data_IF_725251611286
#
_entry.id   IF_725251611286
#
_cell.length_a   1.000
_cell.length_b   1.000
_cell.length_c   1.000
_cell.angle_alpha   90.00
_cell.angle_beta   90.00
_cell.angle_gamma   90.00
#
_symmetry.space_group_name_H-M   'P 1'
#
loop_
_entity.id
_entity.type
_entity.pdbx_description
1 polymer ?
#
# COMPACT_ATOMS: atom_id res chain seq x y z
N UNK A 1 20.82 18.74 -1.41
CA UNK A 1 20.30 18.38 -0.59
C UNK A 1 18.76 17.59 -1.19
N UNK A 2 18.99 16.31 -1.34
CA UNK A 2 17.55 15.62 -1.73
C UNK A 2 17.41 15.84 -0.58
N UNK A 3 15.85 16.38 -0.70
CA UNK A 3 15.28 16.54 0.75
C UNK A 3 13.99 15.22 0.54
N UNK A 4 14.99 14.53 2.03
CA UNK A 4 14.39 13.32 2.47
C UNK A 4 12.74 13.20 2.43
N UNK A 5 12.31 12.50 1.46
CA UNK A 5 10.59 12.22 1.53
C UNK A 5 10.16 12.08 2.80
N UNK A 6 9.37 12.74 3.35
CA UNK A 6 8.81 12.21 4.29
C UNK A 6 7.89 10.97 4.47
N UNK A 7 7.42 10.36 6.12
CA UNK A 7 6.71 9.56 5.71
C UNK A 7 5.25 9.30 5.46
N UNK A 8 4.65 10.49 5.30
CA UNK A 8 3.01 10.64 4.46
C UNK A 8 3.91 10.38 3.23
N UNK A 9 4.65 11.37 2.47
CA UNK A 9 5.08 10.87 0.94
C UNK A 9 5.12 9.62 0.52
N UNK A 10 5.68 8.80 1.47
CA UNK A 10 6.46 7.56 1.45
C UNK A 10 5.09 6.52 0.80
N UNK A 11 4.40 6.93 2.01
CA UNK A 11 2.84 6.07 1.92
C UNK A 11 2.24 6.02 0.89
N UNK A 12 2.03 7.48 0.31
CA UNK A 12 1.57 8.18 -0.62
C UNK A 12 1.98 7.28 -2.13
N UNK A 13 3.28 7.85 -2.04
CA UNK A 13 3.82 7.19 -3.42
C UNK A 13 3.67 5.26 -3.35
N UNK A 14 4.05 5.01 -2.09
CA UNK A 14 3.34 3.42 -1.98
C UNK A 14 2.28 3.18 -2.64
N UNK A 15 0.83 3.49 -2.35
CA UNK A 15 -0.08 3.28 -2.94
C UNK A 15 -0.28 4.12 -4.29
N UNK A 16 0.37 5.31 -4.38
CA UNK A 16 0.49 5.32 -6.43
C UNK A 16 0.99 4.22 -7.15
N UNK A 17 2.43 3.46 -6.60
CA UNK A 17 2.95 2.32 -7.61
C UNK A 17 1.84 1.38 -7.34
N UNK A 18 1.47 1.02 -6.02
CA UNK A 18 0.63 -0.24 -6.16
C UNK A 18 -0.84 0.33 -7.56
N UNK A 19 -1.45 1.45 -7.77
CA UNK A 19 -2.32 2.14 -8.75
C UNK A 19 -1.89 1.65 -9.92
N UNK A 20 -0.79 2.00 -10.07
CA UNK A 20 -0.11 1.69 -11.55
C UNK A 20 0.22 0.59 -11.66
N UNK A 21 0.49 -0.46 -10.91
CA UNK A 21 1.03 -1.38 -10.83
C UNK A 21 -0.29 -2.17 -11.37
N UNK A 22 -1.47 -1.99 -10.31
CA UNK A 22 -2.34 -2.69 -11.15
C UNK A 22 -3.15 -2.05 -11.98
N UNK A 23 -3.03 -1.40 -12.38
CA UNK A 23 -3.68 -0.91 -14.19
C UNK A 23 -3.00 -1.18 -15.15
N UNK A 24 -1.63 -2.29 -14.86
CA UNK A 24 -1.00 -2.34 -15.65
C UNK A 24 -1.45 -3.76 -16.95
N UNK A 25 -1.58 -3.89 -17.61
CA UNK A 25 -2.57 -5.01 -18.35
C UNK A 25 -1.76 -6.32 -18.67
N UNK A 26 -0.46 -6.18 -17.67
CA UNK A 26 0.26 -7.49 -17.64
C UNK A 26 -0.13 -7.78 -16.39
N UNK A 27 -1.01 -7.04 -15.46
CA UNK A 27 -0.64 -7.57 -13.96
C UNK A 27 -2.26 -7.87 -13.94
N UNK A 28 -3.12 -8.63 -15.33
CA UNK A 28 -4.20 -8.99 -14.76
C UNK A 28 -4.75 -10.23 -14.11
N UNK A 29 -3.77 -11.18 -14.19
CA UNK A 29 -3.93 -12.61 -13.00
C UNK A 29 -3.76 -11.68 -11.45
N UNK A 30 -2.52 -11.07 -11.32
CA UNK A 30 -2.75 -10.59 -10.10
C UNK A 30 -3.11 -9.13 -9.33
N UNK A 31 -3.65 -8.47 -10.23
CA UNK A 31 -4.53 -7.43 -10.32
C UNK A 31 -6.04 -7.73 -10.24
N UNK A 32 -6.51 -8.83 -10.84
CA UNK A 32 -7.95 -8.96 -10.28
C UNK A 32 -8.08 -9.92 -9.02
N UNK A 33 -6.69 -10.47 -9.00
CA UNK A 33 -6.55 -11.58 -7.15
C UNK A 33 -6.95 -10.45 -5.99
N UNK A 34 -5.93 -9.75 -6.55
CA UNK A 34 -5.43 -8.32 -5.59
C UNK A 34 -6.88 -7.63 -5.37
N UNK A 35 -7.69 -6.95 -6.52
CA UNK A 35 -9.17 -6.23 -6.49
C UNK A 35 -9.41 -7.55 -5.73
N UNK A 36 -10.17 -8.52 -6.00
CA UNK A 36 -10.94 -9.61 -5.59
C UNK A 36 -10.84 -10.05 -4.17
N UNK A 37 -9.79 -9.85 -3.43
CA UNK A 37 -9.14 -9.96 -2.36
C UNK A 37 -9.68 -8.41 -1.57
N UNK A 38 -9.03 -7.40 -1.58
CA UNK A 38 -9.27 -6.47 -1.19
C UNK A 38 -10.68 -5.93 -0.48
N UNK A 39 -11.78 -6.52 -2.22
CA UNK A 39 -13.20 -6.19 -2.07
C UNK A 39 -13.65 -7.16 -1.05
N UNK A 40 -12.95 -8.65 -0.88
CA UNK A 40 -13.61 -9.48 0.23
C UNK A 40 -13.27 -9.10 1.65
N UNK A 41 -11.81 -8.72 1.75
CA UNK A 41 -11.33 -8.35 3.38
C UNK A 41 -12.15 -6.71 3.88
N UNK A 42 -12.29 -5.99 2.53
CA UNK A 42 -12.62 -4.81 3.57
C UNK A 42 -14.51 -4.22 3.16
N UNK A 43 -15.00 -4.60 3.65
CA UNK A 43 -16.44 -4.18 2.90
C UNK A 43 -16.89 -2.85 2.61
N UNK A 44 -16.37 -1.77 4.07
CA UNK A 44 -16.48 -0.52 3.94
C UNK A 44 -15.03 0.41 3.38
N UNK A 45 -14.23 -0.75 2.86
CA UNK A 45 -13.21 -0.36 1.82
C UNK A 45 -12.29 0.50 2.61
N UNK A 46 -11.97 0.87 3.75
CA UNK A 46 -10.96 1.35 4.82
C UNK A 46 -9.70 0.70 5.22
N UNK A 47 -9.01 0.76 5.00
CA UNK A 47 -7.58 -0.09 5.22
C UNK A 47 -6.51 0.84 6.37
N UNK A 48 -6.19 0.50 7.29
CA UNK A 48 -5.30 1.29 7.73
C UNK A 48 -3.45 0.56 7.65
N UNK A 49 -2.55 0.84 7.40
CA UNK A 49 -1.27 1.16 7.18
C UNK A 49 -0.76 2.08 8.41
N UNK A 50 0.10 0.86 9.52
CA UNK A 50 1.11 1.55 10.74
C UNK A 50 2.33 0.93 9.77
N UNK A 51 2.69 2.14 9.90
CA UNK A 51 4.55 2.38 9.37
C UNK A 51 5.58 2.32 10.47
N UNK A 52 6.16 1.56 10.67
CA UNK A 52 7.58 1.19 11.51
C UNK A 52 8.69 1.48 11.26
N UNK A 53 9.47 1.75 11.87
CA UNK A 53 11.06 1.31 11.29
C UNK A 53 11.98 0.18 11.11
N UNK A 54 12.80 0.03 11.19
CA UNK A 54 13.46 -1.44 10.64
C UNK A 54 13.93 -2.04 12.32
N UNK A 55 13.50 -1.62 13.37
CA UNK A 55 13.45 -2.44 14.54
C UNK A 55 11.96 -2.69 14.96
N UNK A 56 11.29 -2.38 14.09
CA UNK A 56 9.49 -2.68 14.40
C UNK A 56 9.00 -1.53 15.46
N UNK A 57 9.72 -0.28 15.84
CA UNK A 57 9.08 0.80 16.11
C UNK A 57 8.08 1.79 15.35
N UNK A 58 6.75 2.18 15.80
CA UNK A 58 5.69 2.86 15.04
C UNK A 58 6.24 4.50 14.88
N UNK A 59 6.01 4.57 13.92
CA UNK A 59 6.60 5.64 12.78
C UNK A 59 5.20 6.78 12.75
N UNK A 60 4.55 6.47 12.40
CA UNK A 60 3.00 6.77 11.91
C UNK A 60 1.99 5.66 11.49
N UNK A 61 0.29 6.15 11.64
CA UNK A 61 -0.67 5.33 11.24
C UNK A 61 -1.11 6.38 10.09
N UNK A 62 -1.63 5.63 9.22
CA UNK A 62 -2.32 6.26 8.00
C UNK A 62 -3.31 5.18 7.14
N UNK A 63 -4.18 5.96 6.80
CA UNK A 63 -5.75 4.98 5.72
C UNK A 63 -5.57 5.78 4.92
N UNK A 64 -6.55 4.51 3.72
CA UNK A 64 -6.63 4.88 2.71
C UNK A 64 -7.97 3.96 2.57
N UNK A 65 -8.12 4.15 1.29
CA UNK A 65 -9.37 3.37 0.94
C UNK A 65 -9.38 2.94 -0.56
N UNK A 66 -9.82 1.52 -0.82
CA UNK A 66 -10.03 0.83 -1.84
C UNK A 66 -11.29 1.44 -2.99
N UNK A 67 -11.72 1.81 -3.72
CA UNK A 67 -12.47 1.86 -4.50
C UNK A 67 -12.34 2.08 -6.54
N UNK A 68 -13.25 1.03 -6.55
CA UNK A 68 -13.52 1.05 -8.47
C UNK A 68 -11.85 0.31 -8.65
N UNK A 69 -11.36 -0.66 -8.34
CA UNK A 69 -10.11 -0.91 -8.28
C UNK A 69 -8.69 -0.03 -8.29
N UNK A 70 -8.77 0.73 -7.33
CA UNK A 70 -7.82 1.61 -7.07
C UNK A 70 -7.66 2.58 -5.59
N UNK A 71 -6.60 2.64 -4.86
CA UNK A 71 -6.27 3.27 -3.53
C UNK A 71 -6.56 4.84 -4.03
N UNK A 72 -7.11 4.71 -2.99
CA UNK A 72 -7.69 6.66 -2.93
C UNK A 72 -6.60 7.82 -2.08
N UNK A 73 -6.72 9.12 -1.55
CA UNK A 73 -6.21 9.82 -0.84
C UNK A 73 -5.40 8.99 0.54
N UNK A 74 -4.32 9.19 0.92
CA UNK A 74 -3.71 8.88 2.14
C UNK A 74 -4.27 9.93 3.12
N UNK A 75 -4.86 9.43 4.37
CA UNK A 75 -4.91 10.57 5.48
C UNK A 75 -4.00 10.37 6.39
N UNK A 76 -3.52 11.17 7.31
CA UNK A 76 -2.63 10.54 8.70
C UNK A 76 -3.93 10.11 9.76
N UNK A 77 -3.70 9.31 10.59
CA UNK A 77 -4.21 8.80 11.30
C UNK A 77 -5.00 7.58 11.37
N UNK A 78 -5.45 7.00 12.39
CA UNK A 78 -6.40 5.67 12.18
C UNK A 78 -8.09 5.82 11.98
N UNK A 79 -8.75 5.60 11.25
CA UNK A 79 -9.93 5.36 10.84
C UNK A 79 -10.23 4.00 11.65
N UNK A 80 -11.51 3.64 11.83
CA UNK A 80 -12.02 2.06 12.57
C UNK A 80 -11.79 1.06 11.15
N UNK A 81 -10.63 0.80 11.30
CA UNK A 81 -10.00 -0.27 9.88
C UNK A 81 -10.62 -1.50 9.50
N UNK A 82 -11.12 -1.95 8.76
CA UNK A 82 -11.32 -3.38 8.67
C UNK A 82 -10.54 -4.10 8.33
N UNK A 83 -9.13 -3.44 7.60
CA UNK A 83 -7.80 -4.10 7.30
C UNK A 83 -7.11 -3.42 8.14
N UNK A 84 -6.03 -4.07 8.81
CA UNK A 84 -4.96 -3.37 9.00
C UNK A 84 -3.69 -3.81 8.77
N UNK A 85 -2.73 -3.20 8.26
CA UNK A 85 -0.72 -4.08 8.13
C UNK A 85 0.31 -2.84 8.07
N UNK A 86 1.24 -3.63 8.64
CA UNK A 86 2.42 -3.00 8.82
C UNK A 86 3.55 -3.35 7.57
N UNK A 87 3.96 -1.94 7.74
CA UNK A 87 5.11 -2.00 6.84
C UNK A 87 6.12 -1.27 7.18
N UNK A 88 7.60 -1.39 6.50
CA UNK A 88 8.56 -0.70 6.99
C UNK A 88 8.79 0.31 6.17
N UNK A 89 9.42 1.43 6.75
CA UNK A 89 9.90 2.88 5.97
C UNK A 89 11.21 2.55 5.11
N UNK A 90 11.90 1.64 5.47
CA UNK A 90 13.09 1.27 4.21
C UNK A 90 12.28 0.03 3.10
N UNK A 91 11.29 -0.47 3.01
CA UNK A 91 10.37 -1.12 2.24
C UNK A 91 9.74 0.14 1.58
N UNK A 92 8.56 1.17 2.03
CA UNK A 92 8.46 2.41 1.55
C UNK A 92 9.60 2.91 -0.10
N UNK A 93 11.14 3.30 1.02
CA UNK A 93 11.61 4.28 0.63
C UNK A 93 12.16 3.38 -0.24
N UNK A 94 12.52 1.62 -0.88
CA UNK A 94 12.90 1.12 -1.66
C UNK A 94 12.04 0.52 -2.97
N UNK A 95 10.39 0.74 -2.85
CA UNK A 95 9.46 0.88 -3.30
C UNK A 95 9.38 2.62 -4.41
N UNK A 96 9.57 3.26 -3.89
CA UNK A 96 10.29 5.20 -3.88
C UNK A 96 11.21 4.84 -5.57
N UNK A 97 12.16 4.90 -4.59
CA UNK A 97 13.93 4.67 -5.01
C UNK A 97 13.39 3.34 -6.78
N UNK A 98 12.89 2.51 -6.39
CA UNK A 98 12.79 1.37 -7.30
C UNK A 98 11.47 1.36 -8.39
N UNK A 99 10.77 2.17 -8.31
CA UNK A 99 8.75 1.96 -8.55
C UNK A 99 8.68 1.39 -9.75
N UNK A 100 9.82 1.54 -10.60
CA UNK A 100 9.44 0.81 -12.17
C UNK A 100 9.46 -0.51 -11.95
N UNK A 101 10.16 -1.28 -11.01
CA UNK A 101 10.59 -2.70 -10.62
C UNK A 101 9.21 -3.59 -10.44
N UNK A 102 8.95 -2.55 -9.45
CA UNK A 102 7.36 -2.72 -8.53
C UNK A 102 6.21 -2.88 -9.53
N UNK A 103 6.41 -1.75 -10.16
CA UNK A 103 5.13 -1.75 -11.39
C UNK A 103 5.36 -2.94 -12.19
N UNK A 104 6.58 -3.26 -13.04
CA UNK A 104 6.85 -4.32 -13.77
C UNK A 104 6.35 -5.96 -13.00
N UNK A 105 6.82 -5.61 -11.36
CA UNK A 105 6.46 -7.06 -10.91
C UNK A 105 5.41 -6.76 -9.65
N UNK A 106 4.19 -6.59 -9.55
CA UNK A 106 3.69 -6.73 -9.06
C UNK A 106 3.43 -6.98 -7.76
N UNK A 107 4.44 -8.40 -7.98
CA UNK A 107 3.86 -9.46 -6.91
C UNK A 107 5.02 -9.26 -6.07
N UNK A 108 6.14 -8.43 -6.10
CA UNK A 108 6.80 -7.91 -5.01
C UNK A 108 6.39 -6.75 -4.15
N UNK A 109 5.19 -6.19 -4.11
CA UNK A 109 4.63 -5.47 -3.72
C UNK A 109 3.93 -6.31 -2.06
N UNK A 110 3.87 -5.79 -1.01
CA UNK A 110 3.46 -6.31 -0.04
C UNK A 110 1.79 -6.81 -0.09
N UNK A 111 1.29 -7.94 -0.48
CA UNK A 111 0.02 -8.13 -0.69
C UNK A 111 -0.37 -9.18 0.77
N UNK A 112 0.46 -9.47 1.68
CA UNK A 112 0.17 -10.65 2.78
C UNK A 112 -1.22 -9.98 3.69
N UNK A 113 -1.62 -8.56 3.84
CA UNK A 113 -2.89 -8.14 4.45
C UNK A 113 -3.97 -8.27 3.93
N UNK A 114 -3.80 -9.05 2.52
CA UNK A 114 -5.22 -9.18 1.86
C UNK A 114 -5.40 -10.37 1.94
N UNK A 115 -4.86 -10.93 2.98
CA UNK A 115 -5.26 -12.22 3.05
C UNK A 115 -6.65 -12.16 4.24
N UNK A 116 -7.58 -12.78 4.73
CA UNK A 116 -8.23 -12.90 5.19
C UNK A 116 -8.25 -14.13 6.39
N UNK A 117 -8.26 -13.65 7.66
CA UNK A 117 -7.72 -15.02 8.09
C UNK A 117 -9.13 -15.92 8.01
#
# INVERSE_FOLDING_TARGET
MTDELSDLDLVKWYFNVCNTALATPNASPVGNLVESLVLKATPNRFIALELVDDDDRPLGRYTTRFVDGQFGPVEEGERDPEARFKLRRSFLRSVVEDSDEYVEHPEKLDWSWIRPD
#
